data_IF_463794354647
#
_entry.id   IF_463794354647
#
_cell.length_a   1.000
_cell.length_b   1.000
_cell.length_c   1.000
_cell.angle_alpha   90.00
_cell.angle_beta   90.00
_cell.angle_gamma   90.00
#
_symmetry.space_group_name_H-M   'P 1'
#
loop_
_entity.id
_entity.type
_entity.pdbx_description
1 polymer ?
#
# COMPACT_ATOMS: atom_id res chain seq x y z
N UNK A 1 -61.09 -1.72 -21.63
CA UNK A 1 -61.05 -3.19 -21.57
C UNK A 1 -60.30 -3.41 -20.52
N UNK A 2 -60.31 -3.79 -18.91
CA UNK A 2 -61.03 -4.79 -18.98
C UNK A 2 -61.02 -6.31 -19.11
N UNK A 3 -60.83 -6.91 -18.30
CA UNK A 3 -60.84 -8.21 -17.77
C UNK A 3 -59.81 -9.60 -17.28
N UNK A 4 -60.02 -10.40 -16.54
CA UNK A 4 -59.24 -10.68 -15.46
C UNK A 4 -58.75 -11.65 -15.11
N UNK A 5 -59.04 -12.60 -13.61
CA UNK A 5 -57.62 -13.71 -13.33
C UNK A 5 -58.19 -14.88 -13.70
N UNK A 6 -57.65 -15.69 -13.61
CA UNK A 6 -57.61 -17.07 -13.93
C UNK A 6 -57.34 -17.88 -12.36
N UNK A 7 -58.18 -18.41 -11.80
CA UNK A 7 -58.63 -19.35 -10.58
C UNK A 7 -58.51 -20.93 -11.22
N UNK A 8 -57.92 -21.65 -10.05
CA UNK A 8 -58.34 -22.78 -9.68
C UNK A 8 -57.84 -23.80 -10.71
N UNK A 9 -56.92 -24.67 -10.65
CA UNK A 9 -57.13 -26.27 -10.11
C UNK A 9 -56.25 -27.05 -9.88
N UNK A 10 -56.02 -27.90 -8.63
CA UNK A 10 -55.89 -28.89 -7.86
C UNK A 10 -55.76 -30.21 -8.68
N UNK A 11 -55.44 -31.17 -9.09
CA UNK A 11 -55.40 -32.23 -8.66
C UNK A 11 -54.11 -32.91 -8.24
N UNK A 12 -54.18 -34.90 -7.94
CA UNK A 12 -55.14 -35.51 -6.53
C UNK A 12 -53.30 -36.19 -5.63
N UNK A 13 -53.77 -36.32 -4.68
CA UNK A 13 -52.82 -37.36 -3.66
C UNK A 13 -52.91 -38.72 -4.54
N UNK A 14 -51.47 -39.25 -3.21
CA UNK A 14 -51.22 -40.72 -2.77
C UNK A 14 -50.29 -40.91 -4.05
N UNK A 15 -49.23 -42.30 -3.89
CA UNK A 15 -49.03 -42.51 -2.34
C UNK A 15 -47.05 -43.51 -2.54
N UNK A 16 -46.56 -43.06 -1.84
CA UNK A 16 -44.62 -43.19 -1.55
C UNK A 16 -45.18 -43.60 0.29
N UNK A 17 -45.36 -44.62 0.60
CA UNK A 17 -44.72 -44.88 2.00
C UNK A 17 -43.47 -45.16 2.04
N UNK A 18 -42.47 -44.38 2.56
CA UNK A 18 -41.75 -45.02 3.78
C UNK A 18 -41.93 -44.78 4.69
N UNK A 19 -41.67 -46.06 5.97
CA UNK A 19 -42.01 -46.53 7.28
C UNK A 19 -41.20 -44.98 8.46
N UNK A 20 -41.70 -44.87 9.63
CA UNK A 20 -40.73 -44.41 10.52
C UNK A 20 -40.24 -45.40 11.50
N UNK A 21 -38.48 -45.00 11.48
CA UNK A 21 -38.00 -46.07 12.24
C UNK A 21 -37.40 -44.66 13.08
N UNK A 22 -36.95 -44.85 14.70
CA UNK A 22 -36.61 -43.58 15.41
C UNK A 22 -35.56 -43.37 15.78
N UNK A 23 -35.21 -42.13 16.08
CA UNK A 23 -33.86 -41.50 16.73
C UNK A 23 -33.21 -41.07 16.00
N UNK A 24 -32.96 -39.60 16.17
CA UNK A 24 -32.25 -38.91 16.26
C UNK A 24 -32.38 -37.72 17.18
N UNK A 25 -32.43 -37.64 18.88
CA UNK A 25 -32.62 -37.12 19.92
C UNK A 25 -31.01 -35.95 19.34
N UNK A 26 -31.49 -34.67 18.81
CA UNK A 26 -30.18 -33.79 18.52
C UNK A 26 -30.22 -33.04 19.86
N UNK A 27 -29.23 -33.62 20.63
CA UNK A 27 -28.69 -32.68 21.54
C UNK A 27 -28.35 -31.06 21.56
N UNK A 28 -28.65 -30.48 22.44
CA UNK A 28 -28.24 -28.39 21.65
C UNK A 28 -26.39 -28.56 21.91
N UNK A 29 -25.77 -28.37 20.73
CA UNK A 29 -24.34 -28.49 20.83
C UNK A 29 -23.57 -27.17 21.91
N UNK A 30 -23.23 -28.21 22.93
CA UNK A 30 -22.19 -27.60 24.20
C UNK A 30 -20.70 -27.21 23.35
N UNK A 31 -20.95 -25.79 23.45
CA UNK A 31 -19.45 -25.52 22.52
C UNK A 31 -18.96 -25.27 23.76
N UNK A 32 -17.25 -25.98 23.54
CA UNK A 32 -16.41 -26.02 24.99
C UNK A 32 -16.14 -25.12 25.05
N UNK A 33 -15.54 -24.00 26.32
CA UNK A 33 -15.44 -22.86 27.07
C UNK A 33 -13.69 -22.98 26.00
N UNK A 34 -13.64 -21.91 25.35
CA UNK A 34 -12.47 -21.08 24.49
C UNK A 34 -11.04 -21.14 25.94
N UNK A 35 -10.22 -22.02 25.43
CA UNK A 35 -9.03 -22.06 26.20
C UNK A 35 -8.68 -20.18 26.47
N UNK A 36 -8.28 -20.25 28.15
CA UNK A 36 -7.96 -18.42 28.38
C UNK A 36 -6.77 -18.26 27.70
N UNK A 37 -6.78 -17.47 26.80
CA UNK A 37 -5.92 -16.39 25.74
C UNK A 37 -4.94 -15.96 26.73
N UNK A 38 -3.99 -17.37 26.97
CA UNK A 38 -2.30 -16.54 27.15
C UNK A 38 -2.20 -15.25 26.23
N UNK A 39 -2.43 -14.59 26.58
CA UNK A 39 -1.85 -13.14 25.99
C UNK A 39 -0.75 -13.49 25.72
N UNK A 40 0.60 -13.84 24.71
CA UNK A 40 1.74 -13.78 25.08
C UNK A 40 2.20 -12.58 25.09
N UNK A 41 2.32 -12.03 26.47
CA UNK A 41 3.35 -10.99 26.98
C UNK A 41 4.50 -11.36 25.92
N UNK A 42 4.61 -11.16 24.92
CA UNK A 42 6.02 -11.21 23.99
C UNK A 42 6.67 -9.64 25.06
N UNK A 43 7.89 -9.58 25.18
CA UNK A 43 8.32 -8.43 25.88
C UNK A 43 8.31 -7.76 24.61
N UNK A 44 7.49 -6.30 25.05
CA UNK A 44 7.29 -5.20 23.69
C UNK A 44 8.84 -4.87 23.63
N UNK A 45 9.24 -4.89 22.18
CA UNK A 45 10.62 -4.37 22.05
C UNK A 45 10.50 -2.54 22.14
N UNK A 46 11.96 -2.46 23.01
CA UNK A 46 11.71 -0.77 23.29
C UNK A 46 11.05 0.00 22.28
N UNK A 47 11.01 0.86 22.11
CA UNK A 47 9.92 1.80 21.22
C UNK A 47 11.14 2.50 20.19
N UNK A 48 11.32 1.95 18.58
CA UNK A 48 12.10 2.43 18.02
C UNK A 48 11.75 3.81 18.02
N UNK A 49 13.40 4.67 17.83
CA UNK A 49 13.44 5.88 17.03
C UNK A 49 12.29 6.31 16.30
N UNK A 50 11.66 7.32 15.96
CA UNK A 50 10.61 7.51 15.36
C UNK A 50 10.94 7.47 13.34
N UNK A 51 12.47 7.35 13.95
CA UNK A 51 12.98 7.27 12.19
C UNK A 51 13.05 5.52 12.25
N UNK A 52 13.70 4.86 13.04
CA UNK A 52 13.90 3.45 12.64
C UNK A 52 12.42 3.12 12.71
N UNK A 53 11.35 3.80 13.06
CA UNK A 53 10.30 3.23 12.34
C UNK A 53 9.92 3.56 10.73
N UNK A 54 10.13 4.23 10.62
CA UNK A 54 10.07 4.65 9.25
C UNK A 54 10.45 4.00 8.25
N UNK A 55 12.56 3.78 8.48
CA UNK A 55 13.24 2.79 7.57
C UNK A 55 12.70 1.94 7.53
N UNK A 56 12.14 0.97 8.61
CA UNK A 56 11.69 -0.17 8.88
C UNK A 56 10.34 -0.71 8.01
N UNK A 57 9.29 0.65 7.53
CA UNK A 57 8.32 -0.08 7.36
C UNK A 57 8.79 0.27 5.79
N UNK A 58 9.26 1.63 5.24
CA UNK A 58 10.13 1.64 3.86
C UNK A 58 10.84 0.25 3.34
N UNK A 59 11.88 -0.08 4.33
CA UNK A 59 12.23 -1.45 4.01
C UNK A 59 11.19 -2.62 3.68
N UNK A 60 10.53 -3.11 4.34
CA UNK A 60 9.14 -3.98 4.48
C UNK A 60 8.65 -3.78 3.16
N UNK A 61 8.26 -2.44 2.99
CA UNK A 61 7.28 -2.20 1.51
C UNK A 61 8.05 -2.34 0.34
N UNK A 62 9.41 -1.67 -0.03
CA UNK A 62 10.13 -2.11 -0.87
C UNK A 62 10.76 -3.50 -1.29
N UNK A 63 10.80 -3.89 -0.23
CA UNK A 63 11.06 -5.38 -0.12
C UNK A 63 9.97 -6.16 -0.50
N UNK A 64 8.87 -6.05 -0.47
CA UNK A 64 7.96 -6.68 -0.75
C UNK A 64 7.67 -6.34 -2.51
N UNK A 65 7.53 -4.99 -2.97
CA UNK A 65 7.08 -4.57 -4.38
C UNK A 65 8.21 -4.52 -5.30
N UNK A 66 9.61 -5.48 -5.11
CA UNK A 66 10.69 -5.47 -5.98
C UNK A 66 11.04 -3.78 -6.57
N UNK A 67 10.23 -2.47 -6.06
CA UNK A 67 10.67 -1.37 -6.63
C UNK A 67 11.97 -1.49 -7.37
N UNK A 68 11.98 -1.05 -8.36
CA UNK A 68 13.19 -0.54 -9.18
C UNK A 68 13.68 0.99 -8.52
N UNK A 69 15.35 1.23 -8.61
CA UNK A 69 15.96 2.44 -8.43
C UNK A 69 15.36 3.89 -8.94
N UNK A 70 14.68 3.76 -10.13
CA UNK A 70 13.82 4.60 -10.61
C UNK A 70 12.59 5.37 -9.87
N UNK A 71 11.93 4.38 -9.35
CA UNK A 71 10.89 4.67 -9.02
C UNK A 71 11.40 5.31 -7.54
N UNK A 72 11.82 4.65 -6.93
CA UNK A 72 12.15 4.83 -5.48
C UNK A 72 12.86 7.10 -5.31
N UNK A 73 13.50 7.13 -6.68
CA UNK A 73 14.20 8.12 -6.36
C UNK A 73 13.03 9.33 -7.11
N UNK A 74 12.15 8.73 -7.78
CA UNK A 74 10.83 9.62 -8.60
C UNK A 74 9.80 9.96 -7.12
N UNK A 75 9.87 8.98 -6.02
CA UNK A 75 8.78 8.55 -5.20
C UNK A 75 9.50 9.69 -4.22
N UNK A 76 10.81 10.10 -4.09
CA UNK A 76 11.50 10.48 -3.04
C UNK A 76 11.57 11.92 -3.55
N UNK A 77 11.27 12.47 -4.99
CA UNK A 77 11.35 13.88 -5.28
C UNK A 77 9.83 14.55 -5.38
N UNK A 78 8.53 13.48 -5.54
CA UNK A 78 6.73 13.52 -5.26
C UNK A 78 6.67 13.82 -3.72
N UNK A 79 7.34 12.77 -2.58
CA UNK A 79 7.64 13.37 -1.72
C UNK A 79 8.09 14.45 -0.74
N UNK A 80 9.14 14.84 -1.53
CA UNK A 80 10.03 16.53 -1.07
C UNK A 80 8.92 17.63 -1.70
N UNK A 81 8.38 16.94 -3.05
CA UNK A 81 7.13 18.39 -3.34
C UNK A 81 6.26 18.20 -2.41
N UNK A 82 4.90 17.18 -2.19
CA UNK A 82 4.37 17.13 -1.11
C UNK A 82 4.43 18.12 0.10
N UNK A 83 5.77 17.95 0.74
CA UNK A 83 6.02 18.45 1.82
C UNK A 83 5.45 19.72 1.55
N UNK A 84 6.74 20.36 0.80
CA UNK A 84 6.20 21.99 0.38
C UNK A 84 5.55 22.26 0.12
N UNK A 85 4.68 21.79 -0.55
CA UNK A 85 2.93 22.12 -0.66
C UNK A 85 1.95 22.01 0.87
N UNK A 86 2.32 20.87 1.35
CA UNK A 86 2.02 20.53 2.85
C UNK A 86 2.60 22.05 3.73
N UNK A 87 3.82 22.43 4.19
CA UNK A 87 4.39 23.79 4.93
C UNK A 87 3.55 24.88 5.04
N UNK A 88 3.13 25.35 3.12
CA UNK A 88 2.19 26.01 2.99
C UNK A 88 0.80 26.35 3.91
N UNK A 89 0.29 25.00 4.21
CA UNK A 89 -1.02 25.14 5.30
C UNK A 89 -0.85 25.62 6.58
N UNK A 90 -1.63 26.43 7.34
CA UNK A 90 -1.51 26.82 8.41
C UNK A 90 -2.04 25.94 9.89
N UNK A 91 -1.53 24.54 9.50
CA UNK A 91 -1.66 23.54 10.84
C UNK A 91 -0.83 22.14 10.43
N UNK A 92 0.35 22.41 9.49
CA UNK A 92 1.10 21.81 9.23
C UNK A 92 1.66 21.08 10.54
N UNK A 93 1.84 20.56 11.70
CA UNK A 93 2.77 19.82 12.49
C UNK A 93 3.14 18.40 11.54
N UNK A 94 4.44 18.46 11.54
CA UNK A 94 5.58 17.34 10.75
C UNK A 94 5.06 16.74 11.44
N UNK A 95 3.86 15.60 11.45
CA UNK A 95 4.14 14.46 12.50
C UNK A 95 4.43 13.09 11.42
N UNK A 96 5.29 12.11 12.44
CA UNK A 96 5.73 11.20 11.12
C UNK A 96 4.45 9.95 10.79
N UNK A 97 2.97 10.26 11.35
CA UNK A 97 2.33 9.83 10.53
C UNK A 97 1.58 10.55 9.00
N UNK A 98 1.78 11.98 9.27
CA UNK A 98 2.23 12.76 7.50
C UNK A 98 3.30 12.43 6.77
N UNK A 99 4.50 12.03 7.24
CA UNK A 99 5.77 11.69 6.55
C UNK A 99 5.54 10.19 6.28
N UNK A 100 5.22 8.97 6.67
CA UNK A 100 5.01 8.22 6.45
C UNK A 100 3.56 7.82 5.31
N UNK A 101 2.39 8.67 5.24
CA UNK A 101 1.99 8.48 4.81
C UNK A 101 2.00 8.90 3.25
N UNK A 102 2.64 10.54 2.87
CA UNK A 102 3.26 10.96 2.10
C UNK A 102 4.20 10.08 1.17
N UNK A 103 4.81 9.32 1.88
CA UNK A 103 6.33 8.73 1.40
C UNK A 103 5.57 7.56 0.57
N UNK A 104 4.46 6.88 1.31
CA UNK A 104 3.56 5.73 0.71
C UNK A 104 3.11 6.05 -0.65
N UNK A 105 2.67 7.89 -0.72
CA UNK A 105 1.58 7.75 -1.85
C UNK A 105 2.34 8.00 -2.94
N UNK A 106 3.79 9.16 -2.71
CA UNK A 106 4.26 9.17 -3.77
C UNK A 106 4.92 8.04 -4.22
N UNK A 107 5.82 6.75 -3.81
CA UNK A 107 5.72 5.82 -4.06
C UNK A 107 4.53 4.86 -4.71
N UNK A 108 3.49 4.91 -4.49
CA UNK A 108 2.48 4.42 -5.27
C UNK A 108 2.36 5.58 -6.68
N UNK A 109 2.33 6.56 -6.72
CA UNK A 109 2.72 7.28 -7.64
C UNK A 109 3.63 6.90 -8.74
N UNK A 110 4.63 6.84 -8.20
CA UNK A 110 5.47 6.58 -8.97
C UNK A 110 5.66 5.35 -9.58
N UNK A 111 5.20 4.45 -8.93
CA UNK A 111 5.24 2.89 -9.49
C UNK A 111 3.78 3.19 -10.59
N UNK A 112 3.28 3.98 -10.88
CA UNK A 112 2.14 3.85 -11.68
C UNK A 112 2.46 5.23 -13.00
N UNK A 113 3.28 5.60 -12.80
CA UNK A 113 4.24 6.72 -13.68
C UNK A 113 5.33 6.05 -14.28
N UNK A 114 5.84 4.98 -13.72
CA UNK A 114 7.21 4.64 -14.65
C UNK A 114 6.92 2.74 -14.96
N UNK A 115 5.60 2.28 -14.44
CA UNK A 115 5.56 0.67 -14.67
C UNK A 115 4.08 1.41 -15.39
N UNK A 116 3.85 -0.06 -16.60
CA UNK A 116 2.66 0.07 -17.06
C UNK A 116 1.83 -1.23 -16.67
N UNK A 117 2.39 -2.48 -15.99
CA UNK A 117 1.88 -3.47 -14.91
C UNK A 117 2.14 -2.31 -13.42
N UNK A 118 1.13 -1.88 -13.12
CA UNK A 118 1.53 -1.26 -11.78
C UNK A 118 0.20 -2.07 -11.32
N UNK A 119 0.85 -2.08 -9.64
CA UNK A 119 -0.25 -2.87 -8.11
C UNK A 119 -1.31 -1.69 -8.07
N UNK A 120 -2.93 -2.66 -8.28
CA UNK A 120 -3.53 -2.04 -7.73
C UNK A 120 -4.30 -1.53 -6.73
N UNK A 121 -4.37 -0.40 -6.19
CA UNK A 121 -4.14 0.39 -4.89
C UNK A 121 -4.82 -0.53 -4.03
N UNK A 122 -5.93 -1.34 -3.85
CA UNK A 122 -6.05 -2.51 -3.06
C UNK A 122 -4.75 -3.24 -2.53
N UNK A 123 -4.51 -3.90 -3.65
CA UNK A 123 -2.46 -4.18 -3.09
C UNK A 123 -2.24 -3.72 -1.96
N UNK A 124 -1.90 -2.25 -3.08
CA UNK A 124 -0.80 -1.36 -2.38
C UNK A 124 -1.31 -1.37 -0.57
N UNK A 125 -2.77 -0.96 -0.39
CA UNK A 125 -3.53 -0.90 0.88
C UNK A 125 -2.93 -1.75 1.39
N UNK A 126 -3.32 -3.69 1.51
CA UNK A 126 -2.76 -4.89 1.55
C UNK A 126 -1.18 -5.21 2.42
N UNK A 127 0.12 -3.99 1.20
CA UNK A 127 1.09 -4.00 1.74
C UNK A 127 1.39 -3.28 2.57
N UNK A 128 0.84 -1.99 2.43
CA UNK A 128 0.90 -1.01 3.63
C UNK A 128 0.21 -1.59 5.10
N UNK A 129 -0.49 -2.31 5.14
CA UNK A 129 -1.65 -2.54 6.10
C UNK A 129 -2.67 -1.16 6.16
N UNK A 130 -2.59 -0.51 5.66
CA UNK A 130 -4.14 0.54 5.45
C UNK A 130 -5.16 0.15 4.88
N UNK A 131 -6.28 0.55 4.80
CA UNK A 131 -7.31 0.83 4.07
C UNK A 131 -7.19 0.92 2.37
N UNK A 132 -7.96 0.70 1.90
CA UNK A 132 -7.95 0.92 0.62
C UNK A 132 -8.73 2.33 0.28
N UNK A 133 -9.83 2.53 1.20
CA UNK A 133 -10.32 3.54 1.44
C UNK A 133 -9.56 5.12 1.43
N UNK A 134 -8.51 4.84 2.42
CA UNK A 134 -7.24 5.65 2.22
C UNK A 134 -5.98 5.86 1.61
N UNK A 135 -5.65 4.67 1.24
CA UNK A 135 -4.91 5.06 -0.27
C UNK A 135 -5.51 5.61 -1.16
N UNK A 136 -6.86 5.58 -1.96
CA UNK A 136 -7.56 6.12 -2.40
C UNK A 136 -7.88 7.92 -2.13
N UNK A 137 -7.97 8.24 -1.00
CA UNK A 137 -8.45 9.24 -0.62
C UNK A 137 -7.05 10.30 -0.78
N UNK A 138 -5.71 9.42 -0.16
CA UNK A 138 -4.72 10.28 0.04
C UNK A 138 -4.03 10.55 -1.46
N UNK A 139 -4.11 9.54 -2.62
CA UNK A 139 -4.09 9.65 -3.94
C UNK A 139 -4.06 10.93 -4.52
N UNK A 140 -5.61 11.16 -4.45
CA UNK A 140 -6.44 12.20 -5.05
C UNK A 140 -5.91 13.02 -4.28
N UNK A 141 -5.39 13.14 -3.16
CA UNK A 141 -5.17 14.63 -2.58
C UNK A 141 -3.56 15.04 -2.94
N UNK A 142 -2.88 13.68 -3.14
CA UNK A 142 -1.66 14.21 -3.30
C UNK A 142 -1.26 14.54 -4.87
N UNK A 143 -2.18 14.05 -5.87
CA UNK A 143 -2.20 14.16 -7.15
C UNK A 143 -3.00 15.65 -7.32
N UNK A 144 -3.96 16.03 -6.90
CA UNK A 144 -4.23 17.89 -6.23
C UNK A 144 -3.12 18.93 -5.81
N UNK A 145 -2.15 18.06 -4.85
CA UNK A 145 -1.05 19.21 -3.97
C UNK A 145 -0.21 19.59 -5.35
N UNK A 146 0.09 18.34 -6.13
CA UNK A 146 0.64 18.46 -7.18
C UNK A 146 0.65 19.16 -8.98
N UNK A 147 -0.84 19.40 -8.41
CA UNK A 147 -1.67 19.88 -9.86
C UNK A 147 -1.33 19.15 -11.21
N UNK A 148 -1.07 17.71 -10.76
CA UNK A 148 -1.42 16.29 -11.70
C UNK A 148 0.11 16.91 -12.54
N UNK A 149 0.85 17.50 -12.36
CA UNK A 149 2.27 17.70 -12.70
C UNK A 149 3.41 16.80 -12.33
N UNK A 150 2.97 15.42 -13.06
CA UNK A 150 4.03 14.16 -12.28
C UNK A 150 5.10 13.65 -13.55
N UNK A 151 5.10 14.82 -14.41
CA UNK A 151 6.27 14.45 -14.92
C UNK A 151 7.54 15.57 -14.90
N UNK A 152 8.61 14.80 -15.30
CA UNK A 152 9.71 15.23 -14.72
C UNK A 152 10.96 14.86 -16.46
N UNK A 153 11.56 16.27 -16.91
CA UNK A 153 12.10 15.75 -18.00
C UNK A 153 13.40 15.40 -17.28
N UNK A 154 14.63 14.65 -18.77
CA UNK A 154 15.34 14.00 -17.90
C UNK A 154 16.84 15.08 -17.61
N UNK A 155 16.80 16.28 -17.90
CA UNK A 155 17.63 17.36 -17.22
C UNK A 155 16.74 17.86 -15.83
N UNK A 156 15.77 17.72 -15.38
CA UNK A 156 14.90 17.83 -13.88
C UNK A 156 15.92 16.69 -13.25
N UNK A 157 15.37 15.38 -13.52
CA UNK A 157 15.77 13.85 -12.88
C UNK A 157 17.40 13.89 -12.58
N UNK A 158 18.32 14.75 -13.93
CA UNK A 158 19.64 14.30 -13.74
C UNK A 158 20.08 15.32 -12.18
N UNK A 159 19.67 16.68 -12.45
CA UNK A 159 19.07 17.86 -11.19
C UNK A 159 19.03 16.84 -9.83
N UNK A 160 17.83 16.26 -9.40
CA UNK A 160 17.56 15.66 -8.20
C UNK A 160 18.18 14.67 -7.84
N UNK A 161 18.60 13.68 -8.77
CA UNK A 161 19.45 12.61 -8.44
C UNK A 161 20.82 13.00 -7.61
N UNK A 162 21.69 14.53 -8.61
CA UNK A 162 22.59 14.83 -7.87
C UNK A 162 22.49 15.65 -6.39
N UNK A 163 21.07 15.75 -6.36
CA UNK A 163 20.64 16.53 -4.90
C UNK A 163 20.73 15.54 -3.86
N UNK A 164 19.63 14.31 -3.95
CA UNK A 164 19.72 13.34 -2.97
C UNK A 164 21.54 12.92 -2.74
N UNK A 165 22.17 12.46 -3.90
CA UNK A 165 23.75 12.18 -4.06
C UNK A 165 24.25 13.06 -2.10
N UNK A 166 23.88 14.19 -2.88
CA UNK A 166 24.29 15.34 -1.97
C UNK A 166 24.09 15.26 -0.52
N UNK A 167 22.82 15.05 -0.40
CA UNK A 167 22.27 14.82 1.18
C UNK A 167 22.30 13.54 1.66
N UNK A 168 22.38 12.49 0.47
CA UNK A 168 23.04 11.26 1.13
C UNK A 168 24.33 10.63 1.47
N UNK A 169 25.18 11.97 1.26
CA UNK A 169 26.57 11.71 1.42
C UNK A 169 27.41 10.01 1.00
N UNK A 170 27.36 10.08 -0.33
CA UNK A 170 27.79 8.65 -1.60
C UNK A 170 26.37 7.42 -1.08
N UNK A 171 25.28 7.89 -2.19
CA UNK A 171 24.82 7.09 -2.67
C UNK A 171 25.79 6.88 -4.10
N UNK A 172 26.37 5.46 -4.33
CA UNK A 172 27.16 5.25 -5.60
C UNK A 172 25.20 4.85 -6.46
N UNK A 173 24.85 5.96 -6.67
CA UNK A 173 23.97 6.18 -8.43
C UNK A 173 24.93 5.87 -9.13
N UNK A 174 25.47 4.47 -9.17
CA UNK A 174 25.73 4.17 -11.18
C UNK A 174 24.24 4.35 -11.94
N UNK A 175 23.75 5.72 -12.33
CA UNK A 175 23.04 6.35 -12.86
C UNK A 175 23.54 5.62 -14.59
N UNK A 176 23.86 4.35 -14.84
CA UNK A 176 24.08 3.78 -16.68
C UNK A 176 22.92 4.62 -17.17
N UNK A 177 22.86 5.78 -17.64
CA UNK A 177 21.85 6.16 -18.62
C UNK A 177 22.48 5.49 -19.75
N UNK A 178 22.34 3.76 -19.74
CA UNK A 178 23.24 3.01 -21.05
C UNK A 178 22.42 2.10 -21.39
N UNK A 179 21.68 2.93 -22.58
CA UNK A 179 21.20 1.70 -24.04
C UNK A 179 20.98 0.36 -23.78
N UNK A 180 19.53 0.36 -24.04
CA UNK A 180 18.98 -1.31 -24.27
C UNK A 180 19.35 -1.73 -24.63
N UNK A 181 19.73 -3.28 -24.19
CA UNK A 181 19.92 -4.19 -25.57
C UNK A 181 20.24 -5.27 -24.39
N UNK A 182 18.75 -5.44 -24.65
CA UNK A 182 18.94 -7.54 -24.06
C UNK A 182 19.04 -8.10 -22.92
N UNK A 183 17.49 -8.20 -21.86
CA UNK A 183 17.83 -9.92 -21.55
C UNK A 183 18.36 -9.81 -19.67
N UNK A 184 17.81 -9.03 -18.79
CA UNK A 184 18.09 -9.37 -17.41
C UNK A 184 17.43 -8.13 -16.36
N UNK A 185 16.47 -8.75 -15.76
CA UNK A 185 16.38 -7.86 -14.95
C UNK A 185 17.21 -8.08 -13.85
N UNK A 186 17.78 -7.15 -13.87
CA UNK A 186 18.82 -6.80 -12.34
C UNK A 186 18.09 -6.18 -11.08
N UNK A 187 17.85 -7.04 -10.25
CA UNK A 187 16.76 -6.51 -9.40
C UNK A 187 17.81 -5.94 -8.55
N UNK A 188 17.87 -4.60 -8.74
CA UNK A 188 18.51 -3.64 -7.62
C UNK A 188 17.70 -3.28 -6.28
N UNK A 189 18.23 -4.57 -5.69
CA UNK A 189 18.08 -4.23 -3.82
C UNK A 189 18.99 -3.02 -3.87
N UNK A 190 17.83 -1.94 -3.81
CA UNK A 190 18.61 -1.09 -3.56
C UNK A 190 18.63 -1.13 -1.95
N UNK A 191 19.89 -0.76 -1.27
CA UNK A 191 20.20 -0.14 0.24
C UNK A 191 19.71 0.38 0.94
N UNK A 192 18.89 0.04 1.54
CA UNK A 192 17.83 1.49 1.96
C UNK A 192 18.66 2.36 2.95
N UNK A 193 19.76 1.62 3.70
CA UNK A 193 20.32 2.41 4.42
C UNK A 193 21.33 3.05 4.36
N UNK A 194 21.60 3.55 2.81
CA UNK A 194 22.28 4.85 1.87
C UNK A 194 20.73 6.02 1.87
N UNK A 195 19.55 5.70 2.28
CA UNK A 195 18.68 6.55 1.83
C UNK A 195 18.18 7.07 3.12
N UNK A 196 18.40 5.91 4.32
CA UNK A 196 17.94 6.80 5.50
C UNK A 196 18.48 8.39 5.82
N UNK A 197 19.57 9.01 5.71
CA UNK A 197 19.54 10.18 5.81
C UNK A 197 19.24 11.10 5.15
N UNK A 198 18.72 10.80 3.34
CA UNK A 198 17.72 11.41 2.68
C UNK A 198 15.97 11.54 3.33
N UNK A 199 15.86 10.57 3.42
CA UNK A 199 14.52 10.31 4.29
C UNK A 199 14.24 11.00 5.32
N UNK A 200 15.51 11.34 6.36
CA UNK A 200 15.43 11.61 7.62
C UNK A 200 15.56 13.68 7.30
N UNK A 201 16.31 13.49 6.18
CA UNK A 201 16.26 15.09 5.93
C UNK A 201 15.21 15.88 5.46
N UNK A 202 14.50 14.74 4.88
CA UNK A 202 13.10 15.21 4.41
C UNK A 202 11.79 15.08 5.32
N UNK A 203 12.04 14.26 6.24
CA UNK A 203 11.04 14.00 7.48
C UNK A 203 11.07 15.30 8.68
#
# INVERSE_FOLDING_TARGET
>A
MCLPPAQILLPPAASGACRPHPSRYIPPAFSPPLPPRVECILPRPPPPSHHSLLVSHFDAILSRTRTSLPVVMLALHFTHRLRLALVGAPSATTSLCIVRRSLLIALVLADKVLNDDQLSNAAWAKVAGVSVGEVNRLERRALGLLDFDLFLSEGQYARWLRTVERVAGVVGVAADVGREDGGGEKSACVALDGLAPVLVAMA
#
